data_IF_500003281225
#
_entry.id   IF_500003281225
#
_cell.length_a   1.000
_cell.length_b   1.000
_cell.length_c   1.000
_cell.angle_alpha   90.00
_cell.angle_beta   90.00
_cell.angle_gamma   90.00
#
_symmetry.space_group_name_H-M   'P 1'
#
loop_
_entity.id
_entity.type
_entity.pdbx_description
1 polymer ?
#
# COMPACT_ATOMS: atom_id res chain seq x y z
N UNK A 1 -27.48 13.94 -14.46
CA UNK A 1 -28.88 13.62 -15.00
C UNK A 1 -30.06 13.94 -14.32
N UNK A 2 -31.07 15.07 -14.70
CA UNK A 2 -32.29 15.02 -13.86
C UNK A 2 -33.47 13.99 -14.60
N UNK A 3 -33.86 13.35 -13.48
CA UNK A 3 -34.52 12.19 -13.94
C UNK A 3 -35.98 12.23 -14.14
N UNK A 4 -36.48 13.36 -13.10
CA UNK A 4 -37.64 13.42 -12.86
C UNK A 4 -38.40 15.14 -12.81
N UNK A 5 -39.29 15.58 -12.57
CA UNK A 5 -39.90 16.76 -12.74
C UNK A 5 -38.88 18.04 -12.23
N UNK A 6 -38.03 18.02 -11.95
CA UNK A 6 -37.02 18.95 -10.52
C UNK A 6 -37.89 19.90 -9.74
N UNK A 7 -38.96 19.11 -9.33
CA UNK A 7 -40.14 19.90 -8.07
C UNK A 7 -40.50 21.00 -9.26
N UNK A 8 -40.56 20.93 -10.41
CA UNK A 8 -41.57 21.91 -11.23
C UNK A 8 -40.91 23.52 -11.29
N UNK A 9 -41.86 23.93 -11.15
CA UNK A 9 -42.02 25.80 -10.62
C UNK A 9 -42.27 26.09 -8.90
N UNK A 10 -41.84 24.95 -8.49
CA UNK A 10 -41.39 25.32 -7.13
C UNK A 10 -40.47 26.37 -6.55
N UNK A 11 -40.82 26.97 -5.41
CA UNK A 11 -40.17 28.53 -4.97
C UNK A 11 -38.49 27.35 -4.91
N UNK A 12 -37.70 28.51 -5.88
CA UNK A 12 -36.30 27.53 -5.10
C UNK A 12 -35.37 28.15 -4.32
N UNK A 13 -35.93 29.06 -3.43
CA UNK A 13 -35.05 29.57 -2.75
C UNK A 13 -35.94 29.55 -1.01
N UNK A 14 -35.06 29.90 -0.16
CA UNK A 14 -35.22 29.66 0.77
C UNK A 14 -35.11 30.49 2.06
N UNK A 15 -35.71 31.50 3.11
CA UNK A 15 -37.13 31.40 3.47
C UNK A 15 -37.74 32.37 2.34
N UNK A 16 -39.20 31.65 2.33
CA UNK A 16 -40.15 32.67 0.70
C UNK A 16 -41.31 32.48 1.34
N UNK A 17 -41.97 33.38 0.50
CA UNK A 17 -43.45 34.28 1.05
C UNK A 17 -44.60 32.87 0.11
N UNK A 18 -44.30 31.69 -0.41
CA UNK A 18 -44.88 31.23 -1.46
C UNK A 18 -45.21 29.51 -1.16
N UNK A 19 -45.42 29.12 -0.16
CA UNK A 19 -45.78 28.12 0.51
C UNK A 19 -44.81 26.74 0.29
N UNK A 20 -43.59 27.12 -0.20
CA UNK A 20 -42.97 26.12 -0.59
C UNK A 20 -42.50 25.43 0.73
N UNK A 21 -41.74 24.25 0.82
CA UNK A 21 -41.35 23.25 1.76
C UNK A 21 -40.61 24.29 3.26
N UNK A 22 -41.18 23.90 4.05
CA UNK A 22 -40.41 24.60 5.59
C UNK A 22 -40.01 23.82 6.50
N UNK A 23 -39.37 24.50 7.15
CA UNK A 23 -38.41 23.24 8.05
C UNK A 23 -39.11 22.97 9.16
N UNK A 24 -38.82 21.86 9.68
CA UNK A 24 -39.54 21.34 10.67
C UNK A 24 -39.03 20.92 12.32
N UNK A 25 -39.20 22.14 13.24
CA UNK A 25 -38.05 22.28 14.35
C UNK A 25 -38.02 21.05 15.28
N UNK A 26 -39.17 19.95 15.00
CA UNK A 26 -39.38 18.86 16.06
C UNK A 26 -38.33 17.67 15.54
N UNK A 27 -37.62 18.01 14.52
CA UNK A 27 -36.21 17.00 13.77
C UNK A 27 -34.98 17.91 14.16
N UNK A 28 -34.92 18.87 15.48
CA UNK A 28 -33.27 19.36 15.48
C UNK A 28 -32.69 18.11 15.89
N UNK A 29 -31.16 18.55 15.27
CA UNK A 29 -30.42 17.30 15.91
C UNK A 29 -29.62 17.76 17.42
N UNK A 30 -29.47 16.38 18.03
CA UNK A 30 -28.40 16.80 19.41
C UNK A 30 -27.77 17.43 19.41
N UNK A 31 -27.91 18.60 20.52
CA UNK A 31 -26.79 19.93 21.04
C UNK A 31 -25.61 18.48 21.36
N UNK A 32 -24.15 18.78 21.59
CA UNK A 32 -23.24 17.72 22.11
C UNK A 32 -21.71 19.42 22.18
N UNK A 33 -21.34 19.66 23.10
CA UNK A 33 -19.81 19.99 23.44
C UNK A 33 -19.08 19.45 22.62
N UNK A 34 -18.27 20.00 21.99
CA UNK A 34 -16.56 19.49 21.49
C UNK A 34 -15.58 20.82 22.01
N UNK A 35 -14.25 19.87 22.44
CA UNK A 35 -13.52 20.66 22.66
C UNK A 35 -12.07 19.19 22.49
N UNK A 36 -10.92 19.99 21.52
CA UNK A 36 -10.55 20.93 21.96
C UNK A 36 -10.06 21.90 20.47
N UNK A 37 -8.87 22.36 20.51
CA UNK A 37 -8.67 23.33 19.03
C UNK A 37 -9.24 22.53 17.60
N UNK A 38 -9.02 23.39 16.53
CA UNK A 38 -9.21 22.76 15.38
C UNK A 38 -8.04 22.56 14.97
N UNK A 39 -7.19 21.14 14.46
CA UNK A 39 -5.87 20.80 14.25
C UNK A 39 -5.96 19.49 13.40
N UNK A 40 -4.97 19.52 12.55
CA UNK A 40 -4.80 18.19 12.31
C UNK A 40 -4.24 17.24 13.03
N UNK A 41 -5.42 16.11 13.83
CA UNK A 41 -4.67 15.35 14.75
C UNK A 41 -4.49 13.99 14.34
N UNK A 42 -3.34 13.56 14.78
CA UNK A 42 -2.70 12.26 14.06
C UNK A 42 -3.42 11.27 14.99
N UNK A 43 -4.11 10.60 14.30
CA UNK A 43 -4.34 8.82 15.27
C UNK A 43 -3.67 7.48 14.95
N UNK A 44 -2.18 8.25 14.31
CA UNK A 44 -1.35 6.88 14.01
C UNK A 44 -1.02 5.97 14.96
N UNK A 45 -1.26 6.38 16.26
CA UNK A 45 -0.65 5.98 17.32
C UNK A 45 -1.59 5.23 18.69
N UNK A 46 -2.91 5.84 18.01
CA UNK A 46 -3.92 4.79 18.56
C UNK A 46 -3.87 3.17 18.56
N UNK A 47 -4.54 2.14 19.25
CA UNK A 47 -4.17 0.83 19.29
C UNK A 47 -4.88 0.52 18.09
N UNK A 48 -4.09 0.25 17.37
CA UNK A 48 -4.09 -0.95 16.33
C UNK A 48 -3.85 -2.31 16.60
N UNK A 49 -3.75 -3.06 17.69
CA UNK A 49 -3.60 -4.66 18.12
C UNK A 49 -4.86 -5.32 18.77
N UNK A 50 -4.78 -4.79 20.03
CA UNK A 50 -5.96 -5.43 20.91
C UNK A 50 -7.05 -5.97 20.03
N UNK A 51 -8.11 -5.15 19.64
CA UNK A 51 -9.26 -5.85 19.18
C UNK A 51 -8.84 -6.77 18.26
N UNK A 52 -7.40 -7.55 17.24
CA UNK A 52 -7.39 -7.90 16.28
C UNK A 52 -6.61 -9.05 16.98
N UNK A 53 -5.84 -9.16 17.97
CA UNK A 53 -5.73 -9.78 19.16
C UNK A 53 -6.56 -10.41 19.72
N UNK A 54 -7.58 -10.09 20.26
CA UNK A 54 -8.69 -10.56 20.48
C UNK A 54 -9.94 -11.25 19.52
N UNK A 55 -9.40 -11.02 18.17
CA UNK A 55 -9.96 -11.36 16.95
C UNK A 55 -9.56 -12.84 17.03
N UNK A 56 -7.92 -12.78 16.56
CA UNK A 56 -7.14 -13.96 16.43
C UNK A 56 -7.33 -14.94 17.27
N UNK A 57 -7.11 -14.77 18.46
CA UNK A 57 -7.39 -15.39 19.91
C UNK A 57 -8.84 -15.94 20.53
N UNK A 58 -9.46 -15.32 20.54
CA UNK A 58 -10.67 -15.66 21.05
C UNK A 58 -11.81 -16.07 20.45
N UNK A 59 -12.06 -15.29 19.25
CA UNK A 59 -12.67 -15.48 18.21
C UNK A 59 -12.99 -16.74 16.92
N UNK A 60 -11.15 -16.90 16.82
CA UNK A 60 -10.85 -17.63 15.38
C UNK A 60 -10.58 -19.17 16.28
N UNK A 61 -11.13 -20.16 15.71
CA UNK A 61 -10.20 -21.60 16.30
C UNK A 61 -9.09 -21.74 14.95
N UNK A 62 -8.31 -23.18 15.77
CA UNK A 62 -7.32 -23.40 15.12
C UNK A 62 -7.31 -23.48 13.99
N UNK A 63 -8.05 -24.28 13.04
CA UNK A 63 -8.06 -23.95 11.69
C UNK A 63 -8.35 -23.33 10.97
N UNK A 64 -9.19 -22.21 11.38
CA UNK A 64 -9.46 -20.62 11.04
C UNK A 64 -7.99 -19.79 10.89
N UNK A 65 -7.43 -20.13 12.33
CA UNK A 65 -5.71 -18.96 12.18
C UNK A 65 -5.26 -19.84 11.44
N UNK A 66 -5.42 -21.22 10.76
CA UNK A 66 -3.90 -21.84 10.21
C UNK A 66 -4.38 -21.08 8.47
N UNK A 67 -6.13 -21.16 8.38
CA UNK A 67 -6.51 -20.61 6.71
C UNK A 67 -6.03 -19.21 6.63
N UNK A 68 -6.46 -18.60 7.99
CA UNK A 68 -6.06 -17.22 7.62
C UNK A 68 -4.37 -16.84 7.00
N UNK A 69 -3.72 -17.61 8.20
CA UNK A 69 -2.20 -17.12 8.00
C UNK A 69 -1.93 -17.80 6.30
N UNK A 70 -2.78 -18.94 5.81
CA UNK A 70 -2.22 -19.45 4.78
C UNK A 70 -2.42 -18.47 3.35
N UNK A 71 -3.77 -18.05 3.81
CA UNK A 71 -3.88 -16.99 2.70
C UNK A 71 -3.64 -15.92 2.81
N UNK A 72 -3.03 -15.12 3.77
CA UNK A 72 -2.26 -14.07 4.02
C UNK A 72 -0.68 -13.98 3.13
N UNK A 73 -0.11 -15.13 3.53
CA UNK A 73 1.35 -15.84 3.35
C UNK A 73 0.88 -15.96 1.74
N UNK A 74 0.11 -16.61 1.08
CA UNK A 74 -0.25 -16.83 -0.06
C UNK A 74 -0.51 -15.75 -1.27
N UNK A 75 -1.13 -14.68 -0.75
CA UNK A 75 -0.92 -13.37 -1.30
C UNK A 75 0.06 -12.60 -0.98
N UNK A 76 0.84 -12.48 0.10
CA UNK A 76 2.32 -11.71 0.69
C UNK A 76 3.30 -11.75 0.06
N UNK A 77 3.38 -13.88 -0.54
CA UNK A 77 5.04 -14.02 -1.31
C UNK A 77 5.68 -13.01 -2.40
N UNK A 78 4.07 -12.73 -3.46
CA UNK A 78 4.76 -11.80 -4.26
C UNK A 78 5.79 -10.69 -4.14
N UNK A 79 5.31 -10.34 -2.93
CA UNK A 79 5.97 -8.67 -2.62
C UNK A 79 7.39 -8.81 -2.14
N UNK A 80 7.99 -7.59 -2.12
CA UNK A 80 9.55 -7.50 -1.96
C UNK A 80 9.50 -8.18 -0.58
N UNK A 81 11.19 -8.80 -0.32
CA UNK A 81 11.20 -9.18 0.95
C UNK A 81 10.92 -7.92 2.40
N UNK A 82 11.07 -7.09 1.78
CA UNK A 82 10.86 -5.51 2.91
C UNK A 82 9.58 -5.38 3.31
N UNK A 83 9.24 -5.59 2.61
CA UNK A 83 7.70 -5.12 2.59
C UNK A 83 7.13 -6.57 3.29
N UNK A 84 7.31 -7.48 3.29
CA UNK A 84 6.74 -8.66 4.19
C UNK A 84 7.44 -8.97 4.97
N UNK A 85 8.59 -8.42 5.58
CA UNK A 85 8.94 -7.86 7.24
C UNK A 85 8.28 -7.23 7.76
N UNK A 86 7.86 -6.16 7.30
CA UNK A 86 7.29 -5.14 7.75
C UNK A 86 5.76 -5.31 8.22
N UNK A 87 5.42 -6.65 7.64
CA UNK A 87 3.81 -7.00 7.08
C UNK A 87 3.94 -7.84 8.89
N UNK A 88 4.95 -8.72 9.18
CA UNK A 88 5.12 -9.74 9.93
C UNK A 88 5.62 -9.30 11.24
N UNK A 89 6.34 -7.66 10.79
CA UNK A 89 6.52 -7.19 12.51
C UNK A 89 5.08 -6.41 12.74
N UNK A 90 4.40 -6.02 12.22
CA UNK A 90 2.72 -5.78 12.42
C UNK A 90 1.55 -6.71 12.83
N UNK A 91 2.15 -8.34 12.53
CA UNK A 91 1.51 -9.49 13.17
C UNK A 91 2.13 -10.04 14.16
N UNK A 92 3.45 -10.08 14.43
CA UNK A 92 4.10 -10.14 15.83
C UNK A 92 3.59 -9.03 17.00
N UNK A 93 3.32 -7.43 16.59
CA UNK A 93 2.86 -7.06 17.76
C UNK A 93 1.16 -7.15 17.82
N UNK A 94 0.79 -7.41 16.84
CA UNK A 94 -0.63 -8.38 17.61
C UNK A 94 -0.71 -9.71 18.08
N UNK A 95 0.26 -10.88 17.53
CA UNK A 95 0.39 -11.61 18.25
C UNK A 95 1.32 -12.85 17.78
N UNK A 96 2.53 -13.28 18.97
CA UNK A 96 3.52 -14.24 18.27
C UNK A 96 3.30 -14.83 17.49
N UNK A 97 2.50 -15.87 17.86
CA UNK A 97 1.53 -16.74 16.85
C UNK A 97 1.77 -16.78 15.76
N UNK A 98 0.47 -15.49 15.83
CA UNK A 98 0.10 -15.01 14.28
C UNK A 98 1.42 -14.21 13.50
N UNK A 99 2.53 -13.91 13.98
CA UNK A 99 3.70 -13.48 13.19
C UNK A 99 4.54 -14.52 12.47
N UNK A 100 4.68 -15.85 13.51
CA UNK A 100 5.75 -16.64 13.56
C UNK A 100 4.99 -17.71 12.26
N UNK A 101 4.20 -17.91 12.12
CA UNK A 101 3.40 -18.68 11.60
C UNK A 101 3.41 -18.11 9.90
N UNK A 102 2.80 -17.54 9.55
CA UNK A 102 2.77 -16.33 8.37
C UNK A 102 4.58 -16.40 8.25
N UNK A 103 5.18 -15.73 9.05
CA UNK A 103 6.95 -15.87 8.84
C UNK A 103 7.53 -17.41 8.06
N UNK A 104 6.88 -18.61 8.87
CA UNK A 104 7.55 -20.13 8.61
C UNK A 104 6.67 -20.17 6.94
N UNK A 105 5.34 -19.67 6.47
CA UNK A 105 4.87 -19.79 5.31
C UNK A 105 5.58 -19.16 4.03
N UNK A 106 5.77 -17.71 4.59
CA UNK A 106 6.91 -16.62 3.55
C UNK A 106 8.19 -17.37 3.42
N UNK A 107 8.56 -17.83 4.28
CA UNK A 107 10.20 -18.69 4.21
C UNK A 107 9.92 -19.97 3.19
N UNK A 108 9.31 -20.63 3.37
CA UNK A 108 8.85 -21.75 2.47
C UNK A 108 8.63 -21.39 0.95
N UNK A 109 7.88 -20.10 0.66
CA UNK A 109 7.31 -19.47 -0.40
C UNK A 109 8.67 -18.95 -1.14
N UNK A 110 9.35 -18.25 -0.22
CA UNK A 110 10.48 -17.42 -1.00
C UNK A 110 11.87 -18.74 -1.30
N UNK A 111 11.72 -19.54 -0.50
CA UNK A 111 12.48 -20.60 -0.59
C UNK A 111 12.39 -21.76 -2.25
N UNK A 112 10.82 -21.83 -2.24
CA UNK A 112 10.45 -22.17 -3.62
C UNK A 112 10.49 -21.47 -4.68
N UNK A 113 10.54 -20.09 -4.49
CA UNK A 113 10.44 -19.07 -5.81
C UNK A 113 12.06 -19.12 -6.03
N UNK A 114 13.27 -18.94 -4.83
CA UNK A 114 14.63 -19.19 -5.49
C UNK A 114 14.96 -20.39 -6.21
N UNK A 115 14.14 -21.40 -5.81
CA UNK A 115 14.69 -22.59 -6.51
C UNK A 115 14.04 -22.53 -8.18
N UNK A 116 12.96 -21.95 -8.24
CA UNK A 116 12.26 -21.95 -9.30
C UNK A 116 12.71 -20.74 -10.47
N UNK A 117 14.00 -20.28 -9.67
CA UNK A 117 14.57 -19.46 -10.61
C UNK A 117 15.68 -20.29 -10.89
N UNK A 118 15.38 -20.95 -12.10
CA UNK A 118 16.00 -21.70 -13.18
C UNK A 118 17.22 -20.85 -13.92
N UNK A 119 18.33 -20.87 -13.37
CA UNK A 119 18.86 -20.49 -14.19
C UNK A 119 19.25 -21.35 -15.23
N UNK A 120 18.67 -20.58 -16.56
CA UNK A 120 18.95 -21.39 -17.75
C UNK A 120 20.42 -20.72 -18.05
N UNK A 121 21.30 -21.86 -17.66
CA UNK A 121 22.58 -22.52 -18.48
C UNK A 121 22.17 -23.68 -19.31
N UNK A 122 21.96 -23.23 -20.29
CA UNK A 122 22.86 -23.30 -21.48
C UNK A 122 21.70 -23.88 -22.92
N UNK A 123 22.55 -23.06 -23.92
CA UNK A 123 23.82 -24.42 -24.69
C UNK A 123 24.54 -23.49 -25.50
N UNK A 124 25.69 -23.27 -25.39
CA UNK A 124 26.86 -22.78 -26.68
C UNK A 124 26.69 -23.19 -27.73
N UNK A 125 26.85 -22.42 -28.44
CA UNK A 125 27.17 -21.80 -29.70
C UNK A 125 27.78 -21.30 -30.75
N UNK A 126 29.37 -21.21 -31.04
CA UNK A 126 30.38 -20.62 -31.28
C UNK A 126 30.43 -19.19 -31.18
N UNK A 127 31.01 -18.62 -30.78
CA UNK A 127 32.32 -17.47 -31.32
C UNK A 127 32.22 -16.54 -29.93
N UNK A 128 33.58 -16.35 -29.41
CA UNK A 128 34.42 -15.58 -28.78
C UNK A 128 35.52 -15.53 -28.06
N UNK A 129 36.80 -15.90 -29.03
CA UNK A 129 37.79 -15.84 -28.72
C UNK A 129 38.56 -15.49 -27.95
N UNK A 130 39.50 -16.15 -27.21
CA UNK A 130 40.35 -15.35 -26.33
C UNK A 130 40.72 -13.81 -26.37
N UNK A 131 40.83 -13.02 -25.60
CA UNK A 131 41.81 -12.27 -25.67
C UNK A 131 42.40 -12.15 -23.94
N UNK A 132 43.61 -13.04 -23.42
CA UNK A 132 44.61 -12.76 -22.65
C UNK A 132 45.50 -11.45 -23.11
N UNK A 133 45.64 -10.53 -22.41
CA UNK A 133 46.92 -9.74 -22.11
C UNK A 133 46.99 -9.02 -20.98
N UNK A 134 48.09 -9.96 -19.67
CA UNK A 134 48.46 -8.71 -19.43
C UNK A 134 49.29 -7.85 -19.54
N UNK A 135 49.33 -6.41 -18.86
CA UNK A 135 50.52 -5.84 -18.36
C UNK A 135 50.09 -4.59 -18.32
N UNK A 136 50.96 -3.66 -17.91
CA UNK A 136 51.34 -3.24 -16.20
C UNK A 136 50.56 -2.24 -15.81
N UNK A 137 51.05 -2.32 -14.27
CA UNK A 137 51.17 -1.18 -13.39
C UNK A 137 52.15 0.19 -14.17
N UNK A 138 51.73 0.99 -14.05
CA UNK A 138 52.40 2.59 -13.43
C UNK A 138 51.79 4.08 -14.47
N UNK A 139 50.90 4.53 -13.92
CA UNK A 139 51.56 5.98 -13.69
C UNK A 139 50.43 6.65 -12.46
N UNK A 140 50.78 7.12 -11.52
CA UNK A 140 49.75 8.29 -10.61
C UNK A 140 50.20 9.73 -11.03
N UNK A 141 49.00 10.37 -10.58
CA UNK A 141 48.93 12.17 -10.51
C UNK A 141 48.17 12.87 -11.33
N UNK A 142 47.02 13.29 -11.53
CA UNK A 142 46.71 14.31 -10.32
C UNK A 142 45.27 14.66 -10.15
N UNK A 143 44.77 15.41 -9.02
CA UNK A 143 43.78 15.99 -9.11
C UNK A 143 42.40 16.06 -9.84
N UNK A 144 41.16 16.13 -9.09
CA UNK A 144 40.27 17.31 -8.58
C UNK A 144 39.20 17.58 -9.92
N UNK A 145 38.06 17.19 -9.83
CA UNK A 145 37.02 17.60 -10.08
C UNK A 145 35.65 16.73 -9.70
N UNK A 146 35.66 17.10 -8.40
CA UNK A 146 33.82 16.73 -7.71
C UNK A 146 33.42 17.52 -8.24
N UNK A 147 32.25 16.89 -9.19
CA UNK A 147 31.21 18.01 -9.04
C UNK A 147 29.53 17.40 -9.18
N UNK A 148 28.79 17.02 -7.82
CA UNK A 148 27.60 17.03 -7.99
C UNK A 148 26.43 16.84 -8.88
N UNK A 149 25.72 15.89 -9.34
CA UNK A 149 24.83 15.59 -9.90
C UNK A 149 23.68 15.02 -9.45
N UNK A 150 22.45 16.27 -9.14
CA UNK A 150 21.51 15.88 -8.75
C UNK A 150 20.76 15.26 -9.67
N UNK A 151 20.00 14.42 -9.26
CA UNK A 151 19.22 13.41 -9.84
C UNK A 151 17.66 13.66 -9.84
N UNK A 152 17.23 14.75 -10.95
CA UNK A 152 16.06 15.52 -10.98
C UNK A 152 15.03 14.28 -12.26
N UNK A 153 14.32 12.93 -11.83
CA UNK A 153 13.70 12.33 -12.51
C UNK A 153 12.40 12.98 -12.06
N UNK A 154 11.76 13.75 -13.83
CA UNK A 154 11.08 14.49 -13.71
C UNK A 154 9.63 13.21 -14.14
N UNK A 155 8.45 12.37 -13.71
CA UNK A 155 7.23 12.41 -14.25
C UNK A 155 6.73 12.56 -15.72
N UNK A 156 6.31 12.07 -16.58
CA UNK A 156 6.19 12.30 -17.35
C UNK A 156 4.55 10.98 -17.14
N UNK A 157 3.72 11.76 -17.01
CA UNK A 157 1.87 11.03 -17.57
C UNK A 157 1.55 11.86 -18.85
N UNK A 158 1.73 11.23 -19.53
CA UNK A 158 0.85 11.51 -20.62
C UNK A 158 -0.72 11.31 -20.34
N UNK A 159 -1.33 12.34 -20.44
CA UNK A 159 -2.91 12.66 -20.90
C UNK A 159 -3.49 12.11 -22.40
N UNK A 160 -4.33 11.82 -22.97
CA UNK A 160 -4.79 11.86 -24.07
C UNK A 160 -6.52 11.99 -24.04
N UNK A 161 -6.94 13.22 -23.83
CA UNK A 161 -7.85 13.96 -23.91
C UNK A 161 -8.27 13.79 -25.54
N UNK A 162 -9.63 12.95 -25.92
CA UNK A 162 -10.61 13.22 -26.88
C UNK A 162 -11.94 12.68 -26.75
N UNK A 163 -12.77 14.05 -26.32
CA UNK A 163 -13.68 14.30 -27.52
C UNK A 163 -14.55 13.48 -27.70
N UNK A 164 -15.62 14.72 -27.70
CA UNK A 164 -17.14 14.11 -27.81
C UNK A 164 -17.15 13.36 -29.61
N UNK A 165 -18.04 12.05 -29.75
CA UNK A 165 -19.28 12.67 -30.35
C UNK A 165 -20.60 11.89 -29.83
#
# INVERSE_FOLDING_TARGET
MCMFDNQGGAPNYYPNSFSAPEAQPRFIESKFKVSPDVARYNSADEDNVTQVRTFYTQVLNEEERQRLCQNLAGHLKGAQLFIQKRMVQNLMAVHPDYGNRVQALLNKYNAEAKTNVVRVYTRGGASALAASSKIPHLLRRDMLKCRCMCVRTQLCISRDDKQEM
#
